data_IF_227946431610
#
_entry.id   IF_227946431610
#
_cell.length_a   1.000
_cell.length_b   1.000
_cell.length_c   1.000
_cell.angle_alpha   90.00
_cell.angle_beta   90.00
_cell.angle_gamma   90.00
#
_symmetry.space_group_name_H-M   'P 1'
#
loop_
_entity.id
_entity.type
_entity.pdbx_description
1 polymer ?
#
# COMPACT_ATOMS: atom_id res chain seq x y z
N UNK A 1 24.22 -23.95 -4.25
CA UNK A 1 23.59 -23.90 -5.18
C UNK A 1 22.81 -25.05 -5.36
N UNK A 2 22.95 -26.27 -3.60
CA UNK A 2 22.48 -27.55 -3.93
C UNK A 2 21.01 -27.77 -3.48
N UNK A 3 20.63 -26.90 -2.61
CA UNK A 3 19.40 -26.73 -1.80
C UNK A 3 18.46 -27.16 -2.91
N UNK A 4 18.10 -26.37 -4.02
CA UNK A 4 16.99 -26.43 -4.85
C UNK A 4 16.43 -27.70 -5.31
N UNK A 5 17.09 -29.11 -5.59
CA UNK A 5 16.99 -30.15 -6.17
C UNK A 5 15.77 -30.71 -5.38
N UNK A 6 14.94 -30.88 -4.19
CA UNK A 6 14.36 -31.44 -3.45
C UNK A 6 13.02 -30.12 -4.11
N UNK A 7 11.85 -31.23 -4.39
CA UNK A 7 10.19 -30.33 -4.25
C UNK A 7 9.68 -29.84 -3.20
N UNK A 8 10.45 -31.00 -1.69
CA UNK A 8 9.90 -30.00 -0.53
C UNK A 8 10.91 -28.64 -0.09
N UNK A 9 12.25 -28.71 -0.41
CA UNK A 9 12.92 -27.70 -0.29
C UNK A 9 12.53 -26.36 -1.04
N UNK A 10 12.17 -26.18 -2.21
CA UNK A 10 11.25 -25.68 -3.07
C UNK A 10 9.85 -24.83 -2.38
N UNK A 11 9.14 -25.75 -2.06
CA UNK A 11 7.95 -25.30 -1.25
C UNK A 11 8.32 -24.72 0.15
N UNK A 12 9.16 -25.20 0.85
CA UNK A 12 9.78 -24.29 1.89
C UNK A 12 10.10 -23.05 1.94
N UNK A 13 10.97 -23.13 0.78
CA UNK A 13 11.87 -21.81 0.23
C UNK A 13 11.03 -20.88 -0.41
N UNK A 14 9.94 -21.03 -1.11
CA UNK A 14 9.12 -20.21 -2.02
C UNK A 14 8.26 -19.46 -0.17
N UNK A 15 8.02 -20.40 0.41
CA UNK A 15 6.67 -20.10 1.41
C UNK A 15 7.70 -18.82 2.48
N UNK A 16 8.81 -19.25 2.50
CA UNK A 16 10.21 -18.51 3.72
C UNK A 16 10.24 -17.06 2.95
N UNK A 17 10.35 -17.12 1.33
CA UNK A 17 10.29 -15.86 0.82
C UNK A 17 9.42 -15.10 0.47
N UNK A 18 7.99 -15.93 0.26
CA UNK A 18 6.99 -15.08 0.52
C UNK A 18 6.69 -14.45 1.62
N UNK A 19 6.94 -14.86 2.62
CA UNK A 19 6.09 -14.39 4.28
C UNK A 19 7.53 -13.03 4.13
N UNK A 20 9.03 -13.72 4.00
CA UNK A 20 9.86 -12.18 3.99
C UNK A 20 9.37 -11.18 3.26
N UNK A 21 8.87 -11.34 2.28
CA UNK A 21 8.63 -9.87 1.72
C UNK A 21 7.58 -9.54 0.98
N UNK A 22 6.63 -9.73 2.24
CA UNK A 22 5.07 -9.69 2.56
C UNK A 22 5.73 -8.65 3.83
N UNK A 23 6.61 -9.19 4.37
CA UNK A 23 7.12 -8.69 5.44
C UNK A 23 7.13 -7.19 5.33
N UNK A 24 8.70 -6.98 4.45
CA UNK A 24 9.38 -6.04 3.82
C UNK A 24 8.51 -5.08 3.16
N UNK A 25 7.37 -5.46 2.31
CA UNK A 25 6.07 -4.58 1.46
C UNK A 25 5.62 -4.31 2.66
N UNK A 26 4.79 -4.58 3.85
CA UNK A 26 3.97 -4.34 4.85
C UNK A 26 5.23 -2.92 5.40
N UNK A 27 6.55 -3.35 5.96
CA UNK A 27 7.30 -1.94 6.18
C UNK A 27 7.39 -1.09 5.53
N UNK A 28 7.42 -1.17 3.68
CA UNK A 28 7.46 -0.09 3.39
C UNK A 28 6.19 0.65 2.97
N UNK A 29 5.32 0.61 3.52
CA UNK A 29 3.94 1.36 3.20
C UNK A 29 3.88 2.54 4.48
N UNK A 30 3.61 3.39 3.26
CA UNK A 30 4.26 4.83 3.58
C UNK A 30 2.90 6.06 4.45
N UNK A 31 2.29 5.10 5.17
CA UNK A 31 1.17 5.95 6.08
C UNK A 31 0.74 5.42 7.21
N UNK A 32 1.82 5.13 7.76
CA UNK A 32 1.29 5.17 9.24
C UNK A 32 1.39 6.19 9.99
N UNK A 33 0.80 6.85 10.89
CA UNK A 33 0.88 7.72 12.21
C UNK A 33 2.10 8.04 12.56
N UNK A 34 3.11 9.80 12.14
CA UNK A 34 3.98 9.75 12.33
C UNK A 34 3.72 10.68 13.58
N UNK A 35 4.77 10.81 14.39
CA UNK A 35 5.44 11.49 15.93
C UNK A 35 5.59 12.55 15.29
N UNK A 36 5.64 13.78 15.63
CA UNK A 36 6.01 15.08 15.18
C UNK A 36 6.10 16.03 16.04
N UNK A 37 7.87 15.73 16.22
CA UNK A 37 8.53 16.52 17.87
C UNK A 37 8.87 17.47 16.95
N UNK A 38 8.42 18.72 17.43
CA UNK A 38 8.99 20.31 16.95
C UNK A 38 9.45 20.84 18.17
N UNK A 39 10.86 21.52 17.93
CA UNK A 39 11.66 22.35 19.30
C UNK A 39 11.88 23.74 18.64
N UNK A 40 10.86 25.04 19.12
CA UNK A 40 11.05 26.26 18.40
C UNK A 40 11.64 26.99 20.46
N UNK A 41 12.94 27.40 20.10
CA UNK A 41 13.07 28.03 21.39
C UNK A 41 13.52 26.85 22.41
N UNK A 42 12.38 27.14 23.84
CA UNK A 42 11.73 26.89 24.59
C UNK A 42 11.14 25.67 24.55
N UNK A 43 9.88 25.92 23.50
CA UNK A 43 8.34 25.82 22.94
C UNK A 43 8.87 24.54 22.14
N UNK A 44 8.80 23.48 22.76
CA UNK A 44 8.41 21.81 22.41
C UNK A 44 6.77 21.60 22.16
N UNK A 45 6.56 21.18 20.84
CA UNK A 45 5.25 20.46 20.22
C UNK A 45 5.45 18.93 19.79
N UNK A 46 4.33 18.29 20.30
CA UNK A 46 4.32 16.95 20.22
C UNK A 46 3.19 16.84 19.88
N UNK A 47 2.86 16.18 18.34
CA UNK A 47 1.61 15.72 17.57
C UNK A 47 1.85 14.46 16.59
N UNK A 48 1.13 13.53 17.06
CA UNK A 48 1.16 12.58 16.34
C UNK A 48 -0.19 12.79 15.11
N UNK A 49 0.13 12.61 13.64
CA UNK A 49 -0.53 12.73 12.55
C UNK A 49 -1.90 11.73 12.44
N UNK A 50 -2.81 12.07 12.27
CA UNK A 50 -3.65 11.43 12.00
C UNK A 50 -4.07 11.44 10.69
N UNK A 51 -4.12 10.19 10.10
CA UNK A 51 -4.15 9.55 8.60
C UNK A 51 -5.08 9.32 7.78
N UNK A 52 -5.52 8.46 8.86
CA UNK A 52 -7.09 8.04 8.32
C UNK A 52 -8.17 8.24 9.07
N UNK A 53 -9.69 8.21 9.19
CA UNK A 53 -10.66 8.48 9.84
C UNK A 53 -11.75 7.61 9.08
N UNK A 54 -12.37 6.89 9.79
CA UNK A 54 -13.35 6.13 9.67
C UNK A 54 -14.54 6.93 9.54
N UNK A 55 -15.45 7.57 8.11
CA UNK A 55 -16.66 8.18 8.25
C UNK A 55 -18.01 8.30 9.87
N UNK A 56 -17.67 7.12 10.32
CA UNK A 56 -18.78 6.87 11.68
C UNK A 56 -18.14 7.25 12.67
N UNK A 57 -16.40 7.55 12.44
CA UNK A 57 -16.39 8.33 13.82
C UNK A 57 -15.45 9.40 14.11
N UNK A 58 -15.66 9.98 15.40
CA UNK A 58 -15.13 11.06 14.94
C UNK A 58 -13.46 11.00 15.79
N UNK A 59 -12.41 11.73 14.54
CA UNK A 59 -11.42 11.77 14.64
C UNK A 59 -10.66 12.79 15.65
N UNK A 60 -10.31 12.80 16.75
CA UNK A 60 -9.41 13.95 17.64
C UNK A 60 -8.24 13.74 17.34
N UNK A 61 -7.63 15.39 16.73
CA UNK A 61 -6.44 15.77 16.12
C UNK A 61 -5.71 16.07 18.05
N UNK A 62 -4.82 16.08 18.66
CA UNK A 62 -4.31 16.60 19.44
C UNK A 62 -3.08 16.65 19.53
N UNK A 63 -2.53 17.87 19.98
CA UNK A 63 -1.19 18.65 20.53
C UNK A 63 -0.81 18.27 21.60
N UNK A 64 0.46 18.33 21.97
CA UNK A 64 1.06 18.68 23.25
C UNK A 64 2.27 19.44 23.14
N UNK A 65 1.93 20.93 24.32
CA UNK A 65 3.21 21.70 24.34
C UNK A 65 3.71 21.87 25.27
N UNK A 66 4.81 21.96 25.61
CA UNK A 66 5.45 21.86 26.74
C UNK A 66 6.43 23.19 26.76
N UNK A 67 7.30 23.53 27.89
CA UNK A 67 8.12 24.80 27.42
C UNK A 67 7.37 26.04 27.58
N UNK A 68 6.65 26.12 27.72
CA UNK A 68 6.12 27.94 27.31
C UNK A 68 4.74 27.84 28.48
N UNK A 69 5.15 29.25 29.14
CA UNK A 69 4.30 29.12 31.01
C UNK A 69 3.19 30.16 30.66
N UNK A 70 2.42 30.37 29.44
CA UNK A 70 1.32 31.60 29.40
C UNK A 70 0.21 31.28 29.37
N UNK A 71 -1.05 32.04 30.36
CA UNK A 71 -2.02 31.72 30.47
C UNK A 71 -3.27 31.46 29.34
N UNK A 72 -2.58 32.09 28.14
CA UNK A 72 -3.29 33.40 26.93
C UNK A 72 -2.66 32.06 26.08
N UNK A 73 -2.73 30.81 25.60
CA UNK A 73 -2.50 30.42 24.27
C UNK A 73 -3.60 29.60 23.75
N UNK A 74 -3.97 30.13 22.16
CA UNK A 74 -4.47 29.96 21.90
C UNK A 74 -4.43 28.87 20.51
N UNK A 75 -5.35 27.67 20.29
CA UNK A 75 -4.62 26.81 19.73
C UNK A 75 -6.11 26.38 18.41
N UNK A 76 -5.48 26.54 17.15
CA UNK A 76 -6.42 26.42 15.78
C UNK A 76 -5.99 25.27 14.74
N UNK A 77 -6.95 24.58 14.75
CA UNK A 77 -7.09 23.60 14.13
C UNK A 77 -7.53 24.32 11.92
N UNK A 78 -6.81 24.33 11.23
CA UNK A 78 -7.28 24.62 9.72
C UNK A 78 -7.57 23.94 9.53
N UNK A 79 -8.36 23.68 7.91
CA UNK A 79 -8.34 22.11 7.59
C UNK A 79 -9.17 22.70 5.94
N UNK A 80 -9.02 22.16 5.03
CA UNK A 80 -10.03 21.94 3.93
C UNK A 80 -9.99 20.62 3.71
N UNK A 81 -11.57 19.87 2.86
CA UNK A 81 -11.84 19.05 2.16
C UNK A 81 -10.97 19.50 0.29
N UNK A 82 -10.43 18.56 0.08
CA UNK A 82 -9.34 18.85 -1.13
C UNK A 82 -10.70 19.54 -2.04
N UNK A 83 -9.83 20.37 -2.59
CA UNK A 83 -10.68 21.25 -3.94
C UNK A 83 -11.45 22.33 -2.95
N UNK A 84 -12.01 22.37 -1.83
CA UNK A 84 -12.50 23.08 -0.54
C UNK A 84 -12.22 24.20 -0.15
N UNK A 85 -12.80 25.00 0.42
CA UNK A 85 -12.15 26.24 1.20
C UNK A 85 -11.55 25.75 2.77
N UNK A 86 -10.49 26.26 2.78
CA UNK A 86 -10.31 26.64 4.23
C UNK A 86 -11.15 26.85 5.39
N UNK A 87 -11.29 26.27 6.40
CA UNK A 87 -12.16 26.40 7.35
C UNK A 87 -11.22 26.22 9.03
N UNK A 88 -11.57 27.27 10.06
CA UNK A 88 -10.81 27.16 11.53
C UNK A 88 -11.60 26.66 11.84
N UNK A 89 -11.00 25.84 13.37
CA UNK A 89 -12.17 25.86 14.35
C UNK A 89 -11.08 25.76 15.23
N UNK A 90 -11.62 26.39 16.51
CA UNK A 90 -10.25 26.65 18.03
C UNK A 90 -10.49 25.10 18.91
N UNK A 91 -8.88 24.99 18.92
CA UNK A 91 -8.87 23.64 19.96
C UNK A 91 -8.75 23.75 21.57
N UNK A 92 -9.47 23.23 21.85
CA UNK A 92 -10.06 22.89 23.65
C UNK A 92 -9.16 22.49 24.14
N UNK A 93 -8.29 23.56 25.25
CA UNK A 93 -7.52 23.29 25.76
C UNK A 93 -7.98 22.53 27.21
N UNK A 94 -7.18 21.55 27.22
CA UNK A 94 -7.79 20.31 28.31
C UNK A 94 -6.83 20.57 29.59
N UNK A 95 -5.89 21.34 29.82
CA UNK A 95 -4.75 21.16 30.99
C UNK A 95 -3.36 20.78 30.66
N UNK A 96 -2.15 21.02 31.36
CA UNK A 96 -1.23 20.36 31.07
C UNK A 96 -0.63 20.27 29.38
N UNK A 97 -0.69 21.43 29.15
CA UNK A 97 -0.22 21.68 27.58
C UNK A 97 -0.82 20.69 26.41
N UNK A 98 -2.04 20.64 26.71
CA UNK A 98 -2.79 19.52 26.07
C UNK A 98 -3.68 20.34 25.12
N UNK A 99 -3.99 20.38 23.88
CA UNK A 99 -4.49 20.74 22.99
C UNK A 99 -5.00 19.58 22.38
N UNK A 100 -6.98 19.58 22.17
CA UNK A 100 -7.44 18.74 21.06
C UNK A 100 -8.70 19.54 19.99
N UNK A 101 -8.77 18.95 18.94
CA UNK A 101 -10.28 19.62 18.16
C UNK A 101 -10.81 18.03 17.45
N UNK A 102 -11.59 18.49 16.96
CA UNK A 102 -12.11 17.19 16.45
C UNK A 102 -12.69 17.66 15.14
N UNK A 103 -12.21 16.59 14.07
CA UNK A 103 -12.18 16.81 12.61
C UNK A 103 -13.14 16.76 12.51
N UNK A 104 -13.95 17.53 11.32
CA UNK A 104 -15.08 17.01 10.47
C UNK A 104 -15.51 15.95 10.35
N UNK A 105 -17.07 15.46 10.36
CA UNK A 105 -17.46 14.03 9.49
C UNK A 105 -17.46 14.76 7.86
N UNK A 106 -16.76 13.33 7.03
CA UNK A 106 -16.42 13.27 5.92
C UNK A 106 -16.80 11.97 5.17
N UNK A 107 -17.17 11.84 3.88
CA UNK A 107 -17.95 10.95 3.43
C UNK A 107 -16.87 9.76 2.79
N UNK A 108 -17.59 8.35 2.40
CA UNK A 108 -16.02 7.02 2.22
C UNK A 108 -15.27 8.48 0.88
N UNK A 109 -13.92 8.29 0.81
CA UNK A 109 -13.08 8.30 -0.37
C UNK A 109 -12.77 10.00 0.06
N UNK A 110 -13.52 10.99 0.70
CA UNK A 110 -13.06 12.27 1.02
C UNK A 110 -11.37 12.24 1.81
N UNK A 111 -10.94 13.24 1.34
CA UNK A 111 -8.95 13.75 1.47
C UNK A 111 -9.51 15.25 2.18
N UNK A 112 -9.19 14.99 3.25
CA UNK A 112 -8.63 16.31 4.08
C UNK A 112 -7.71 16.92 4.61
N UNK A 113 -7.01 18.12 3.96
CA UNK A 113 -5.64 18.68 4.77
C UNK A 113 -6.39 18.93 6.04
N UNK A 114 -4.81 19.07 7.47
CA UNK A 114 -5.54 19.65 7.74
C UNK A 114 -4.05 20.21 8.64
N UNK A 115 -3.92 21.32 9.49
CA UNK A 115 -2.76 22.32 9.56
C UNK A 115 -3.09 22.87 11.24
N UNK A 116 -2.20 22.78 12.19
CA UNK A 116 -2.25 23.35 13.30
C UNK A 116 -1.12 24.57 13.56
N UNK A 117 -1.80 25.43 13.94
CA UNK A 117 -1.36 26.92 14.46
C UNK A 117 -1.78 27.23 16.19
N UNK A 118 -0.28 27.34 16.21
CA UNK A 118 -0.60 28.14 18.06
C UNK A 118 0.05 29.63 18.00
N UNK A 119 -0.71 30.63 18.72
CA UNK A 119 -0.77 31.72 18.81
C UNK A 119 -0.99 32.47 20.29
N UNK A 120 -0.22 32.93 20.80
CA UNK A 120 -0.16 33.83 21.91
C UNK A 120 -1.06 35.49 21.53
N UNK A 121 -0.82 36.18 22.54
CA UNK A 121 -1.80 37.35 22.54
C UNK A 121 -0.50 38.70 21.37
N UNK A 122 0.32 38.06 20.79
CA UNK A 122 1.46 38.75 20.39
C UNK A 122 2.28 38.40 19.25
N UNK A 123 1.74 37.29 18.58
CA UNK A 123 2.60 36.67 17.30
C UNK A 123 1.98 34.64 17.45
N UNK A 124 2.85 34.54 16.21
CA UNK A 124 2.22 33.10 16.14
C UNK A 124 3.43 32.49 16.75
N UNK A 125 3.16 31.45 17.43
CA UNK A 125 3.88 30.83 18.48
C UNK A 125 4.64 29.60 17.54
N UNK A 126 3.80 28.65 16.92
CA UNK A 126 3.88 27.45 16.26
C UNK A 126 2.99 27.27 15.12
N UNK A 127 3.59 26.81 13.87
CA UNK A 127 2.69 26.60 12.74
C UNK A 127 3.03 24.90 12.69
N UNK A 128 2.12 24.39 12.56
CA UNK A 128 2.55 22.75 12.05
C UNK A 128 1.88 22.31 11.24
N UNK A 129 2.07 21.64 9.80
CA UNK A 129 3.72 21.55 9.32
C UNK A 129 4.18 22.58 9.28
N UNK A 130 5.66 22.72 9.40
CA UNK A 130 6.17 23.85 9.60
C UNK A 130 7.34 23.94 7.71
N UNK A 131 7.20 23.02 6.94
CA UNK A 131 8.10 22.90 5.45
C UNK A 131 7.32 23.71 4.55
N UNK A 132 6.34 24.70 4.89
CA UNK A 132 5.41 25.31 3.49
C UNK A 132 4.21 24.05 3.22
N UNK A 133 4.11 22.89 3.79
CA UNK A 133 3.31 22.03 3.11
C UNK A 133 1.76 21.98 3.44
N UNK A 134 1.00 21.94 2.74
CA UNK A 134 -0.28 22.49 2.26
C UNK A 134 -1.25 22.17 3.88
N UNK A 135 -0.55 20.93 4.25
CA UNK A 135 -1.50 20.29 5.44
C UNK A 135 -0.81 18.74 5.29
N UNK A 136 -1.14 18.03 6.68
CA UNK A 136 -1.67 17.10 6.79
C UNK A 136 -2.87 15.66 6.23
N UNK A 137 -2.67 15.17 5.19
CA UNK A 137 -3.79 14.72 4.65
C UNK A 137 -3.91 13.23 5.23
N UNK A 138 -5.73 13.36 5.27
CA UNK A 138 -6.34 12.36 6.33
C UNK A 138 -7.07 12.02 4.94
N UNK A 139 -7.35 10.70 4.80
CA UNK A 139 -8.10 9.77 4.11
C UNK A 139 -9.10 9.15 4.94
N UNK A 140 -10.95 9.47 4.42
CA UNK A 140 -11.72 8.78 5.51
C UNK A 140 -12.06 7.68 4.41
N UNK A 141 -12.16 6.52 5.01
CA UNK A 141 -11.94 5.09 4.59
C UNK A 141 -13.20 4.47 4.91
N UNK A 142 -13.63 3.93 4.64
CA UNK A 142 -14.90 2.39 4.48
C UNK A 142 -14.27 1.74 5.34
N UNK A 143 -15.37 0.77 5.67
CA UNK A 143 -15.71 -0.71 6.06
C UNK A 143 -15.44 -1.60 5.09
N UNK A 144 -14.29 -2.55 5.15
CA UNK A 144 -14.40 -3.87 4.32
C UNK A 144 -14.61 -4.95 4.80
N UNK A 145 -15.80 -5.42 3.90
CA UNK A 145 -16.68 -6.65 4.32
C UNK A 145 -15.33 -7.53 4.33
N UNK A 146 -15.32 -8.19 5.34
CA UNK A 146 -14.58 -9.58 5.21
C UNK A 146 -14.66 -10.48 4.02
N UNK A 147 -15.87 -10.76 3.57
CA UNK A 147 -15.84 -11.41 2.71
C UNK A 147 -15.05 -11.45 1.68
N UNK A 148 -14.56 -10.03 1.60
CA UNK A 148 -14.06 -9.58 0.26
C UNK A 148 -12.50 -9.99 0.34
N UNK A 149 -12.39 -8.91 1.84
CA UNK A 149 -10.73 -8.95 1.84
C UNK A 149 -10.36 -10.42 2.58
N UNK A 150 -11.18 -10.81 3.10
CA UNK A 150 -10.56 -12.36 3.00
C UNK A 150 -9.92 -13.41 2.09
N UNK A 151 -10.97 -13.68 1.13
CA UNK A 151 -10.45 -14.06 -0.26
C UNK A 151 -9.30 -12.88 -1.10
N UNK A 152 -9.24 -11.87 -0.82
CA UNK A 152 -8.19 -11.00 -1.55
C UNK A 152 -6.88 -11.47 -1.37
N UNK A 153 -6.95 -11.43 0.35
CA UNK A 153 -5.44 -11.33 0.96
C UNK A 153 -4.88 -13.33 0.72
N UNK A 154 -6.02 -13.95 0.72
CA UNK A 154 -5.20 -15.26 0.67
C UNK A 154 -5.38 -15.26 -1.15
N UNK A 155 -5.77 -14.70 -2.16
CA UNK A 155 -5.23 -14.70 -3.63
C UNK A 155 -3.84 -14.18 -3.62
N UNK A 156 -3.49 -12.99 -2.98
CA UNK A 156 -2.45 -12.79 -3.41
C UNK A 156 -1.27 -13.32 -3.00
N UNK A 157 -0.97 -13.71 -1.93
CA UNK A 157 -0.39 -14.35 -0.74
C UNK A 157 0.02 -15.53 -1.98
N UNK A 158 -1.15 -16.32 -2.02
CA UNK A 158 -0.91 -17.35 -2.69
C UNK A 158 -0.37 -17.46 -4.21
N UNK A 159 -1.04 -15.59 -5.19
CA UNK A 159 -0.39 -15.73 -6.22
C UNK A 159 0.85 -15.32 -6.34
N UNK A 160 1.78 -14.70 -5.14
CA UNK A 160 2.94 -14.09 -4.32
C UNK A 160 4.12 -15.67 -4.45
N UNK A 161 3.18 -16.69 -3.58
CA UNK A 161 4.09 -18.27 -3.40
C UNK A 161 4.46 -18.67 -4.57
N UNK A 162 2.81 -18.97 -5.42
CA UNK A 162 3.44 -19.97 -6.74
C UNK A 162 4.38 -19.10 -7.40
N UNK A 163 4.19 -17.58 -7.69
CA UNK A 163 5.19 -16.93 -8.59
C UNK A 163 6.92 -17.23 -7.85
N UNK A 164 7.13 -17.38 -6.65
CA UNK A 164 8.36 -18.00 -6.55
C UNK A 164 8.51 -19.15 -6.51
N UNK A 165 8.00 -20.24 -6.79
CA UNK A 165 7.61 -21.44 -7.28
C UNK A 165 8.20 -21.45 -8.57
N UNK A 166 7.08 -20.72 -9.57
CA UNK A 166 7.30 -20.65 -10.94
C UNK A 166 8.86 -20.23 -11.53
N UNK A 167 9.25 -19.07 -10.50
CA UNK A 167 10.70 -18.80 -10.43
C UNK A 167 11.70 -20.04 -10.58
N UNK A 168 11.69 -20.81 -9.51
CA UNK A 168 12.36 -21.98 -9.33
C UNK A 168 12.53 -23.19 -10.34
N UNK A 169 11.12 -23.15 -11.04
CA UNK A 169 10.79 -24.00 -12.17
C UNK A 169 11.44 -22.92 -13.59
N UNK A 170 11.39 -21.50 -13.91
CA UNK A 170 12.47 -21.47 -14.85
C UNK A 170 13.67 -21.06 -14.63
N UNK A 171 13.68 -21.01 -13.68
CA UNK A 171 15.49 -21.36 -13.34
C UNK A 171 16.39 -22.97 -13.79
N UNK A 172 15.36 -23.57 -13.28
CA UNK A 172 15.37 -25.36 -14.09
C UNK A 172 15.03 -25.35 -15.61
N UNK A 173 14.52 -24.88 -15.82
CA UNK A 173 14.51 -24.85 -17.41
C UNK A 173 15.77 -24.22 -18.01
N UNK A 174 15.96 -23.50 -17.60
CA UNK A 174 17.79 -22.25 -18.00
C UNK A 174 18.59 -23.67 -17.78
N UNK A 175 18.76 -24.51 -16.94
CA UNK A 175 19.57 -25.53 -16.64
C UNK A 175 18.99 -26.77 -17.73
N UNK A 176 18.05 -26.76 -18.54
CA UNK A 176 18.02 -27.71 -19.52
C UNK A 176 17.28 -29.22 -18.78
N UNK A 177 16.73 -28.65 -17.48
CA UNK A 177 15.55 -29.74 -16.89
C UNK A 177 14.06 -29.34 -17.70
N UNK A 178 13.79 -31.21 -18.36
CA UNK A 178 12.33 -30.80 -18.79
C UNK A 178 11.62 -30.79 -18.02
N UNK A 179 11.26 -30.40 -17.64
CA UNK A 179 9.89 -29.58 -16.52
C UNK A 179 8.93 -28.27 -17.04
N UNK A 180 9.31 -28.06 -18.22
CA UNK A 180 8.25 -27.01 -18.82
C UNK A 180 6.56 -27.13 -18.74
N UNK A 181 6.52 -28.31 -18.57
CA UNK A 181 4.72 -28.79 -18.33
C UNK A 181 4.33 -28.04 -17.08
N UNK A 182 5.25 -28.58 -16.08
CA UNK A 182 5.10 -27.89 -14.81
C UNK A 182 5.13 -26.65 -14.76
N UNK A 183 6.19 -25.81 -15.13
CA UNK A 183 6.61 -24.44 -15.27
C UNK A 183 5.11 -23.73 -15.66
N UNK A 184 4.45 -24.15 -16.84
CA UNK A 184 3.29 -23.66 -17.49
C UNK A 184 1.65 -24.07 -16.73
N UNK A 185 1.72 -24.86 -16.23
CA UNK A 185 0.66 -24.88 -14.99
C UNK A 185 0.90 -24.09 -13.66
N UNK A 186 2.48 -23.48 -13.43
CA UNK A 186 2.11 -23.07 -12.29
C UNK A 186 2.23 -21.52 -12.74
N UNK A 187 2.53 -20.90 -14.24
CA UNK A 187 2.63 -19.68 -14.99
C UNK A 187 0.95 -19.23 -14.89
N UNK A 188 0.29 -20.19 -15.31
CA UNK A 188 -1.48 -20.21 -15.21
C UNK A 188 -1.76 -19.91 -13.77
N UNK A 189 -1.51 -20.72 -12.96
CA UNK A 189 -2.42 -20.53 -11.73
C UNK A 189 -1.58 -19.00 -10.76
N UNK A 190 -0.19 -18.37 -11.12
CA UNK A 190 0.03 -17.44 -10.53
C UNK A 190 -0.88 -16.48 -11.42
N UNK A 191 -0.69 -16.49 -12.93
CA UNK A 191 -1.91 -15.71 -13.59
C UNK A 191 -3.20 -15.24 -13.32
N UNK A 192 -4.06 -16.71 -12.69
CA UNK A 192 -5.38 -16.62 -12.09
C UNK A 192 -5.38 -15.52 -10.52
N UNK A 193 -4.57 -16.54 -10.15
CA UNK A 193 -4.57 -15.71 -8.74
C UNK A 193 -4.39 -14.17 -8.83
N UNK A 194 -3.22 -14.00 -9.43
CA UNK A 194 -2.85 -12.26 -9.35
C UNK A 194 -4.17 -11.48 -10.19
N UNK A 195 -4.87 -11.81 -11.26
CA UNK A 195 -5.99 -11.36 -12.11
C UNK A 195 -7.02 -11.28 -11.18
N UNK A 196 -7.24 -12.73 -10.55
CA UNK A 196 -9.17 -12.69 -9.47
C UNK A 196 -8.43 -11.98 -8.44
N UNK A 197 -7.07 -11.88 -7.33
CA UNK A 197 -6.68 -11.36 -6.36
C UNK A 197 -6.64 -10.45 -6.39
N UNK A 198 -5.82 -9.56 -7.72
CA UNK A 198 -5.07 -7.94 -7.51
C UNK A 198 -6.16 -7.15 -8.17
N UNK A 199 -6.77 -7.60 -9.61
CA UNK A 199 -7.74 -6.98 -10.22
C UNK A 199 -8.91 -7.29 -9.61
N UNK A 200 -9.69 -8.00 -9.88
CA UNK A 200 -10.86 -8.23 -10.00
C UNK A 200 -11.33 -8.00 -8.64
N UNK A 201 -11.02 -8.62 -7.20
CA UNK A 201 -11.38 -8.37 -6.05
C UNK A 201 -10.21 -7.32 -5.49
N UNK A 202 -9.71 -6.89 -6.32
CA UNK A 202 -9.05 -5.44 -5.64
C UNK A 202 -9.72 -4.15 -6.00
N UNK A 203 -10.79 -4.16 -7.14
CA UNK A 203 -11.41 -3.35 -7.49
C UNK A 203 -12.65 -3.26 -6.11
N UNK A 204 -12.82 -4.70 -5.94
CA UNK A 204 -14.20 -4.70 -4.96
C UNK A 204 -13.59 -4.03 -3.80
N UNK A 205 -12.22 -4.01 -3.35
CA UNK A 205 -11.33 -3.55 -2.07
C UNK A 205 -11.67 -2.01 -1.87
N UNK A 206 -10.93 -1.42 -3.12
CA UNK A 206 -11.08 -0.08 -3.51
C UNK A 206 -12.48 0.23 -2.99
N UNK A 207 -13.58 0.16 -4.15
CA UNK A 207 -14.35 0.30 -4.31
C UNK A 207 -15.41 0.61 -2.72
N UNK A 208 -15.14 -0.36 -1.55
CA UNK A 208 -15.77 -0.44 -0.68
C UNK A 208 -14.95 0.68 0.51
N UNK A 209 -13.35 0.81 0.32
CA UNK A 209 -12.51 1.90 0.91
C UNK A 209 -12.64 2.89 0.95
N UNK A 210 -12.73 3.40 -0.47
CA UNK A 210 -12.80 4.77 -1.27
C UNK A 210 -14.03 5.63 -1.79
N UNK A 211 -14.90 4.30 -2.43
CA UNK A 211 -16.13 4.66 -3.21
C UNK A 211 -15.47 5.00 -4.61
N UNK A 212 -14.19 4.28 -5.06
CA UNK A 212 -13.36 4.10 -6.36
C UNK A 212 -13.71 3.13 -6.91
N UNK A 213 -13.24 2.94 -8.44
CA UNK A 213 -13.45 1.73 -9.17
C UNK A 213 -11.64 1.32 -9.28
N UNK A 214 -11.61 0.28 -10.41
CA UNK A 214 -10.18 0.46 -10.87
C UNK A 214 -8.75 1.80 -11.02
N UNK A 215 -8.27 2.36 -10.10
CA UNK A 215 -7.07 3.60 -10.23
C UNK A 215 -5.83 3.19 -11.10
N UNK A 216 -5.97 2.45 -11.82
CA UNK A 216 -4.74 1.87 -12.79
C UNK A 216 -4.45 2.90 -14.14
N UNK A 217 -3.15 3.01 -14.59
CA UNK A 217 -3.57 3.65 -16.22
C UNK A 217 -3.91 2.73 -16.86
N UNK A 218 -4.82 3.44 -18.19
CA UNK A 218 -4.98 4.66 -18.57
C UNK A 218 -6.35 5.38 -17.61
N UNK A 219 -6.94 4.43 -17.06
CA UNK A 219 -8.36 5.18 -16.64
C UNK A 219 -8.00 5.99 -14.89
N UNK A 220 -6.98 5.30 -14.58
CA UNK A 220 -6.56 6.10 -13.13
C UNK A 220 -5.01 6.46 -13.21
N UNK A 221 -4.59 7.19 -12.11
CA UNK A 221 -3.52 7.13 -11.96
C UNK A 221 -2.69 6.81 -10.54
N UNK A 222 -3.24 5.57 -9.98
CA UNK A 222 -3.11 5.23 -8.98
C UNK A 222 -1.78 4.17 -9.62
N UNK A 223 -0.48 4.39 -8.76
CA UNK A 223 0.69 4.01 -8.82
C UNK A 223 0.55 2.17 -8.25
N UNK A 224 -0.28 1.83 -7.32
CA UNK A 224 -0.11 0.34 -6.83
C UNK A 224 -1.19 -0.26 -7.85
N UNK A 225 -2.43 0.11 -8.54
CA UNK A 225 -3.11 -0.36 -9.75
C UNK A 225 -2.36 -0.79 -10.87
N UNK A 226 -1.63 0.45 -11.22
CA UNK A 226 -1.00 0.38 -12.29
C UNK A 226 0.57 -0.45 -12.15
N UNK A 227 1.64 -0.85 -11.21
CA UNK A 227 2.24 -2.04 -10.65
C UNK A 227 1.23 -2.95 -10.86
N UNK A 228 0.37 -3.17 -10.26
CA UNK A 228 -0.42 -4.20 -10.39
C UNK A 228 -1.04 -5.00 -11.77
N UNK A 229 -1.30 -4.18 -12.66
CA UNK A 229 -1.83 -4.47 -14.22
C UNK A 229 -0.37 -4.65 -14.66
N UNK A 230 1.14 -4.03 -14.38
CA UNK A 230 2.24 -4.08 -15.17
C UNK A 230 2.08 -5.81 -14.91
N UNK A 231 2.89 -6.26 -14.07
CA UNK A 231 3.09 -7.89 -13.32
C UNK A 231 1.97 -8.51 -14.33
N UNK A 232 1.26 -8.34 -13.76
CA UNK A 232 -0.47 -9.29 -14.68
C UNK A 232 -0.14 -9.55 -15.92
N UNK A 233 -0.32 -8.39 -16.56
CA UNK A 233 0.07 -8.49 -17.93
C UNK A 233 1.22 -9.20 -18.39
N UNK A 234 2.22 -9.15 -17.68
CA UNK A 234 3.53 -9.97 -18.15
C UNK A 234 2.90 -11.48 -17.61
N UNK A 235 2.66 -11.67 -17.01
CA UNK A 235 2.37 -12.70 -16.71
C UNK A 235 1.34 -13.51 -17.52
N UNK A 236 0.46 -12.79 -18.02
CA UNK A 236 -0.39 -12.92 -19.43
C UNK A 236 0.44 -13.63 -20.81
N UNK A 237 1.35 -12.85 -20.74
CA UNK A 237 2.28 -12.53 -22.15
C UNK A 237 2.99 -13.93 -21.77
N UNK A 238 3.63 -14.50 -20.91
CA UNK A 238 4.42 -15.54 -20.60
C UNK A 238 3.26 -17.09 -20.24
N UNK A 239 1.64 -16.60 -20.07
CA UNK A 239 1.07 -17.74 -20.27
C UNK A 239 0.69 -18.13 -21.84
N UNK A 240 0.49 -17.12 -22.05
CA UNK A 240 0.22 -16.76 -23.89
C UNK A 240 1.11 -17.90 -24.91
N UNK A 241 2.68 -17.69 -24.47
CA UNK A 241 3.22 -18.72 -25.27
C UNK A 241 4.11 -20.12 -24.28
N UNK A 242 3.44 -19.87 -23.43
CA UNK A 242 3.28 -21.27 -22.58
C UNK A 242 2.07 -21.93 -22.57
N UNK A 243 1.35 -21.76 -23.47
CA UNK A 243 0.26 -22.15 -23.81
C UNK A 243 -0.33 -23.59 -24.16
N UNK A 244 1.01 -23.85 -24.82
CA UNK A 244 0.56 -25.06 -25.79
C UNK A 244 1.14 -26.24 -25.35
N UNK A 245 2.36 -25.70 -23.79
CA UNK A 245 2.84 -26.45 -23.34
C UNK A 245 1.98 -27.65 -21.70
N UNK A 246 0.87 -26.66 -21.51
CA UNK A 246 -0.42 -26.98 -20.55
C UNK A 246 -0.99 -28.33 -21.40
N UNK A 247 -1.09 -28.13 -22.54
CA UNK A 247 -1.30 -29.02 -23.81
C UNK A 247 -0.82 -30.12 -24.07
N UNK A 248 0.82 -30.34 -23.68
CA UNK A 248 1.70 -31.50 -23.70
C UNK A 248 2.57 -31.40 -25.42
N UNK A 249 1.85 -29.90 -26.09
CA UNK A 249 2.25 -29.44 -27.06
C UNK A 249 3.49 -29.01 -27.02
N UNK A 250 4.25 -28.97 -28.33
CA UNK A 250 5.57 -28.35 -28.21
C UNK A 250 5.17 -26.83 -28.45
N UNK A 251 5.72 -25.79 -27.84
CA UNK A 251 5.32 -24.26 -28.02
C UNK A 251 6.41 -23.47 -28.71
N UNK A 252 6.09 -22.56 -29.50
CA UNK A 252 5.60 -21.19 -30.09
C UNK A 252 7.49 -20.95 -30.22
N UNK A 253 7.53 -20.90 -28.71
CA UNK A 253 9.41 -20.93 -28.81
C UNK A 253 9.54 -21.93 -27.88
N UNK A 254 10.87 -21.06 -27.70
CA UNK A 254 12.16 -22.36 -27.34
C UNK A 254 12.13 -22.70 -25.69
N UNK A 255 12.53 -23.74 -25.02
CA UNK A 255 12.05 -24.02 -23.61
C UNK A 255 13.19 -22.98 -22.92
N UNK A 256 14.00 -22.50 -22.96
CA UNK A 256 15.09 -21.63 -22.38
C UNK A 256 14.36 -20.08 -22.79
N UNK A 257 14.28 -19.70 -24.03
CA UNK A 257 13.31 -18.50 -23.98
C UNK A 257 12.08 -18.59 -23.56
N UNK A 258 11.18 -19.34 -22.90
CA UNK A 258 9.98 -19.72 -21.87
C UNK A 258 10.38 -19.73 -20.87
N UNK A 259 11.81 -20.54 -20.06
CA UNK A 259 12.58 -19.52 -18.93
C UNK A 259 13.09 -18.22 -18.60
N UNK A 260 13.49 -17.62 -19.86
CA UNK A 260 13.72 -16.30 -19.39
C UNK A 260 12.28 -15.21 -19.36
N UNK A 261 11.46 -15.62 -19.81
CA UNK A 261 9.83 -14.92 -19.72
C UNK A 261 9.77 -15.27 -18.69
N UNK A 262 9.79 -16.58 -18.06
CA UNK A 262 9.23 -16.72 -16.42
C UNK A 262 10.07 -15.56 -15.13
N UNK A 263 11.35 -16.09 -15.75
CA UNK A 263 12.12 -14.83 -14.79
C UNK A 263 12.55 -13.39 -15.09
N UNK A 264 12.38 -12.88 -16.46
CA UNK A 264 11.48 -11.95 -16.43
C UNK A 264 10.30 -11.19 -15.95
N UNK A 265 9.49 -11.96 -15.96
CA UNK A 265 7.84 -11.87 -15.20
C UNK A 265 7.79 -11.54 -13.59
N UNK A 266 8.49 -13.09 -13.21
CA UNK A 266 8.76 -13.00 -11.76
C UNK A 266 9.39 -11.87 -10.93
N UNK A 267 10.99 -11.02 -11.63
CA UNK A 267 11.44 -10.54 -11.95
C UNK A 267 10.68 -8.80 -11.51
N UNK A 268 9.82 -8.33 -12.34
CA UNK A 268 8.72 -7.39 -12.34
C UNK A 268 7.73 -7.53 -11.67
N UNK A 269 7.29 -8.37 -11.13
CA UNK A 269 6.12 -8.88 -10.22
C UNK A 269 7.04 -8.34 -8.61
N UNK A 270 7.91 -9.31 -8.56
CA UNK A 270 8.94 -9.04 -7.43
C UNK A 270 9.13 -7.47 -7.19
N UNK A 271 9.53 -6.52 -8.48
CA UNK A 271 10.07 -5.02 -7.95
C UNK A 271 8.70 -4.51 -7.73
N UNK A 272 7.42 -4.92 -8.23
CA UNK A 272 5.91 -4.11 -8.05
C UNK A 272 5.95 -4.54 -6.49
N UNK A 273 6.07 -5.41 -5.74
CA UNK A 273 6.43 -5.72 -4.29
C UNK A 273 6.96 -5.03 -3.56
N UNK A 274 8.53 -4.36 -4.12
CA UNK A 274 9.52 -3.51 -3.44
C UNK A 274 8.83 -2.22 -3.60
N UNK A 275 8.60 -2.03 -4.60
CA UNK A 275 8.17 -0.09 -4.99
C UNK A 275 7.35 0.19 -3.94
N UNK A 276 7.47 1.48 -3.01
CA UNK A 276 6.96 1.89 -1.77
C UNK A 276 5.45 2.06 -2.53
N UNK A 277 4.13 1.45 -1.82
CA UNK A 277 2.85 2.02 -2.47
C UNK A 277 2.10 2.85 -0.86
N UNK A 278 1.31 3.46 -1.70
CA UNK A 278 0.42 4.32 -1.23
C UNK A 278 -1.02 3.78 -0.77
N UNK A 279 -1.23 3.04 0.16
CA UNK A 279 -2.54 2.70 0.48
C UNK A 279 -3.03 3.87 0.99
#
# INVERSE_FOLDING_TARGET
MIFLKTPFFRIVSALLLTVLLSGISKKLSTRNPKDIRFKQGDIIVEHTTVTEVKPDLMATVRLKLTGYDSANINGFLYYNFLGGEERKIAMEYSGDGYFSAILPRGHIGDRLFYRIELTDERSVLAKIPQNGRKGFLVKYKGNISPYVLIPHIILIFASLFIAFLTFFYGVKILKGDDCVKQAAVLVLLTFLFSLIGGILIGVEVTRQTFNEGWGGYPIGRDVTDTKTEIFVFFWLVTLIFGWNALRGKQMIISDKTFGILIVASFSINLLAFLIPHSL
#
